data_IF_343009509064
#
_entry.id   IF_343009509064
#
_cell.length_a   1.000
_cell.length_b   1.000
_cell.length_c   1.000
_cell.angle_alpha   90.00
_cell.angle_beta   90.00
_cell.angle_gamma   90.00
#
_symmetry.space_group_name_H-M   'P 1'
#
loop_
_entity.id
_entity.type
_entity.pdbx_description
1 polymer ?
#
# COMPACT_ATOMS: atom_id res chain seq x y z
N UNK A 1 -10.65 -24.42 -32.48
CA UNK A 1 -10.04 -25.35 -31.64
C UNK A 1 -8.91 -24.29 -30.95
N UNK A 2 -9.07 -23.61 -29.83
CA UNK A 2 -8.04 -23.49 -29.11
C UNK A 2 -6.46 -23.65 -29.40
N UNK A 3 -5.75 -22.24 -29.73
CA UNK A 3 -4.39 -22.82 -28.79
C UNK A 3 -4.05 -21.19 -28.71
N UNK A 4 -4.38 -20.43 -28.30
CA UNK A 4 -3.72 -18.61 -27.79
C UNK A 4 -2.48 -19.17 -27.28
N UNK A 5 -1.32 -19.57 -27.58
CA UNK A 5 -0.28 -20.44 -26.59
C UNK A 5 0.63 -18.53 -27.06
N UNK A 6 0.31 -18.34 -26.31
CA UNK A 6 1.24 -16.52 -25.96
C UNK A 6 2.29 -17.29 -26.01
N UNK A 7 3.58 -16.65 -27.19
CA UNK A 7 4.57 -16.82 -27.33
C UNK A 7 5.22 -16.60 -25.73
N UNK A 8 6.42 -17.73 -25.04
CA UNK A 8 6.73 -17.28 -23.98
C UNK A 8 8.23 -16.08 -23.91
N UNK A 9 8.42 -16.07 -25.05
CA UNK A 9 9.50 -15.07 -24.95
C UNK A 9 8.56 -12.81 -24.96
N UNK A 10 7.87 -13.43 -25.76
CA UNK A 10 6.47 -12.13 -25.56
C UNK A 10 6.34 -11.66 -24.39
N UNK A 11 6.03 -12.31 -23.85
CA UNK A 11 5.08 -12.73 -21.97
C UNK A 11 6.68 -12.44 -21.13
N UNK A 12 7.99 -12.62 -21.87
CA UNK A 12 8.61 -12.29 -21.18
C UNK A 12 9.41 -10.81 -21.26
N UNK A 13 9.11 -10.49 -22.58
CA UNK A 13 9.52 -8.90 -22.87
C UNK A 13 8.72 -7.77 -22.24
N UNK A 14 7.23 -8.14 -22.28
CA UNK A 14 5.70 -7.39 -21.38
C UNK A 14 6.46 -7.48 -20.46
N UNK A 15 6.63 -8.76 -19.23
CA UNK A 15 7.01 -8.91 -18.02
C UNK A 15 7.90 -7.64 -17.97
N UNK A 16 8.94 -7.78 -18.94
CA UNK A 16 10.40 -7.21 -18.52
C UNK A 16 10.17 -5.61 -18.76
N UNK A 17 9.27 -5.14 -19.45
CA UNK A 17 8.75 -3.57 -19.88
C UNK A 17 8.10 -3.27 -18.95
N UNK A 18 7.07 -4.27 -18.16
CA UNK A 18 6.58 -4.00 -17.09
C UNK A 18 6.98 -3.69 -15.76
N UNK A 19 7.94 -4.49 -15.34
CA UNK A 19 8.98 -4.70 -14.30
C UNK A 19 9.77 -3.10 -14.61
N UNK A 20 10.37 -3.27 -16.01
CA UNK A 20 11.23 -1.81 -16.31
C UNK A 20 10.37 -0.33 -15.67
N UNK A 21 8.77 -0.46 -16.06
CA UNK A 21 8.58 0.84 -15.87
C UNK A 21 8.64 0.80 -14.31
N UNK A 22 7.77 -0.22 -13.52
CA UNK A 22 7.68 -0.29 -12.50
C UNK A 22 9.02 0.31 -11.25
N UNK A 23 9.88 -0.15 -11.60
CA UNK A 23 11.62 0.04 -11.51
C UNK A 23 11.55 1.84 -11.14
N UNK A 24 10.81 2.36 -11.88
CA UNK A 24 11.03 3.73 -11.94
C UNK A 24 9.96 4.77 -11.11
N UNK A 25 8.59 3.84 -10.57
CA UNK A 25 8.18 4.16 -9.27
C UNK A 25 7.91 3.53 -8.16
N UNK A 26 8.63 4.39 -7.07
CA UNK A 26 8.51 4.14 -5.88
C UNK A 26 7.67 5.21 -4.98
N UNK A 27 6.45 4.10 -4.30
CA UNK A 27 5.49 4.75 -3.47
C UNK A 27 5.79 4.94 -2.17
N UNK A 28 5.79 5.68 -1.42
CA UNK A 28 6.46 6.26 0.31
C UNK A 28 5.13 6.32 0.80
N UNK A 29 5.48 6.26 1.67
CA UNK A 29 4.46 6.44 2.91
C UNK A 29 5.28 7.42 3.89
N UNK A 30 4.51 8.29 4.68
CA UNK A 30 5.07 8.93 5.56
C UNK A 30 4.25 9.67 6.36
N UNK A 31 4.46 9.14 7.54
CA UNK A 31 3.81 9.10 8.90
C UNK A 31 4.24 11.05 9.71
N UNK A 32 2.98 11.64 9.56
CA UNK A 32 3.26 12.77 10.03
C UNK A 32 2.94 13.05 11.61
N UNK A 33 3.28 14.12 12.21
CA UNK A 33 3.07 14.24 13.76
C UNK A 33 1.68 14.44 13.85
N UNK A 34 0.96 15.14 13.01
CA UNK A 34 -0.69 15.59 13.53
C UNK A 34 -1.54 14.43 13.02
N UNK A 35 -0.94 13.20 12.69
CA UNK A 35 -1.98 12.26 12.92
C UNK A 35 -2.48 11.74 11.50
N UNK A 36 -1.25 12.42 10.06
CA UNK A 36 -1.93 12.17 9.13
C UNK A 36 -0.93 11.19 8.41
N UNK A 37 -1.35 10.42 7.47
CA UNK A 37 -0.64 9.29 6.25
C UNK A 37 -0.51 10.28 5.00
N UNK A 38 0.90 10.69 4.86
CA UNK A 38 1.20 11.43 3.27
C UNK A 38 1.66 10.24 2.32
N UNK A 39 0.89 10.01 1.35
CA UNK A 39 1.04 8.96 0.37
C UNK A 39 1.83 10.04 -0.89
N UNK A 40 2.84 9.58 -1.00
CA UNK A 40 3.80 10.02 -2.47
C UNK A 40 4.38 9.15 -2.99
N UNK A 41 4.40 9.44 -4.36
CA UNK A 41 4.69 8.83 -5.69
C UNK A 41 6.20 9.22 -5.95
N UNK A 42 7.88 8.73 -6.27
CA UNK A 42 8.96 9.13 -6.52
C UNK A 42 9.02 8.47 -8.13
N UNK A 43 8.51 9.22 -9.05
CA UNK A 43 9.17 8.82 -10.60
C UNK A 43 10.04 9.36 -11.16
N UNK A 44 10.96 8.68 -11.94
CA UNK A 44 12.47 9.08 -12.47
C UNK A 44 12.36 8.14 -13.65
N UNK A 45 12.09 8.46 -14.56
CA UNK A 45 12.03 7.84 -15.82
C UNK A 45 13.03 9.03 -17.18
N UNK A 46 13.54 10.11 -16.79
CA UNK A 46 14.38 10.44 -17.01
C UNK A 46 16.12 10.80 -16.56
N UNK A 47 15.86 10.04 -15.18
CA UNK A 47 17.00 10.47 -14.51
C UNK A 47 16.82 11.36 -13.39
N UNK A 48 15.94 12.15 -13.44
CA UNK A 48 15.22 12.81 -12.74
C UNK A 48 14.50 13.10 -11.82
N UNK A 49 14.43 12.71 -10.35
CA UNK A 49 13.70 12.58 -9.59
C UNK A 49 12.53 13.24 -9.47
N UNK A 50 11.30 13.01 -9.37
CA UNK A 50 10.29 14.11 -9.64
C UNK A 50 8.97 13.26 -8.90
N UNK A 51 8.74 13.48 -7.70
CA UNK A 51 7.81 13.68 -6.18
C UNK A 51 7.12 14.13 -6.49
N UNK A 52 6.16 13.30 -6.75
CA UNK A 52 4.18 13.82 -6.47
C UNK A 52 3.27 13.38 -5.19
N UNK A 53 2.84 13.96 -4.30
CA UNK A 53 1.95 13.87 -3.45
C UNK A 53 0.57 13.12 -4.35
N UNK A 54 0.51 12.26 -3.79
CA UNK A 54 -0.71 11.56 -4.35
C UNK A 54 -2.30 11.90 -3.44
N UNK A 55 -1.91 11.92 -2.21
CA UNK A 55 -3.27 11.80 -1.41
C UNK A 55 -2.22 12.12 0.40
N UNK A 56 -3.34 12.80 0.62
CA UNK A 56 -3.11 12.97 2.39
C UNK A 56 -4.39 11.72 3.11
N UNK A 57 -3.97 11.08 4.31
CA UNK A 57 -5.26 10.55 4.77
C UNK A 57 -5.07 10.34 6.30
N UNK A 58 -6.58 10.45 7.33
CA UNK A 58 -5.99 10.29 8.45
C UNK A 58 -5.27 9.44 8.48
N UNK A 59 -4.84 9.15 9.93
CA UNK A 59 -4.56 7.71 10.05
C UNK A 59 -5.51 6.85 11.25
N UNK A 60 -6.50 7.61 11.47
CA UNK A 60 -7.71 6.89 11.67
C UNK A 60 -8.50 6.25 11.09
N UNK A 61 -8.55 7.15 9.45
CA UNK A 61 -9.20 6.35 8.05
C UNK A 61 -8.31 5.29 7.91
N UNK A 62 -6.97 5.29 7.79
CA UNK A 62 -6.07 4.29 7.68
C UNK A 62 -6.40 3.02 8.03
N UNK A 63 -6.60 3.19 9.42
CA UNK A 63 -6.76 2.19 10.48
C UNK A 63 -8.30 1.49 10.12
N UNK A 64 -8.90 2.46 10.03
CA UNK A 64 -10.05 1.40 9.70
C UNK A 64 -10.81 0.82 8.64
N UNK A 65 -9.86 1.32 7.51
CA UNK A 65 -9.66 0.44 6.24
C UNK A 65 -8.96 -0.57 6.40
N UNK A 66 -8.08 -0.67 7.17
CA UNK A 66 -6.78 -1.99 7.36
C UNK A 66 -7.73 -2.80 8.05
N UNK A 67 -8.23 -2.79 9.25
CA UNK A 67 -9.19 -3.72 9.79
C UNK A 67 -10.27 -3.91 9.06
N UNK A 68 -10.72 -3.98 7.83
CA UNK A 68 -11.86 -4.04 7.26
C UNK A 68 -11.11 -5.43 5.91
N UNK A 69 -9.78 -5.47 5.47
CA UNK A 69 -9.02 -5.61 4.95
C UNK A 69 -8.01 -7.46 5.52
N UNK A 70 -8.57 -6.78 7.25
CA UNK A 70 -7.73 -8.44 7.87
C UNK A 70 -8.82 -8.88 8.67
N UNK A 71 -9.83 -8.23 9.00
CA UNK A 71 -11.47 -9.32 9.15
C UNK A 71 -11.89 -9.85 7.83
N UNK A 72 -10.42 -10.60 6.81
CA UNK A 72 -10.74 -12.32 6.51
C UNK A 72 -10.83 -12.85 7.46
N UNK A 73 -12.26 -13.92 7.42
CA UNK A 73 -12.20 -14.76 8.10
C UNK A 73 -11.23 -15.78 8.32
N UNK A 74 -10.77 -15.87 9.52
CA UNK A 74 -9.22 -16.47 10.02
C UNK A 74 -8.00 -15.94 10.57
N UNK A 75 -8.26 -14.80 11.10
CA UNK A 75 -7.24 -14.29 11.91
C UNK A 75 -7.32 -14.40 13.20
N UNK A 76 -6.52 -14.58 13.83
CA UNK A 76 -6.58 -14.83 15.79
C UNK A 76 -7.39 -13.76 16.19
N UNK A 77 -7.89 -14.16 17.53
CA UNK A 77 -9.18 -12.97 18.10
C UNK A 77 -8.15 -12.06 18.56
N UNK A 78 -8.53 -10.65 18.21
CA UNK A 78 -8.63 -9.39 18.97
C UNK A 78 -8.77 -9.95 19.96
N UNK A 79 -7.70 -9.40 20.98
CA UNK A 79 -8.12 -9.68 22.22
C UNK A 79 -8.89 -8.66 22.95
N UNK A 80 -10.13 -8.98 23.02
CA UNK A 80 -11.01 -8.30 24.03
C UNK A 80 -10.99 -7.71 25.39
N UNK A 81 -10.61 -6.71 26.09
CA UNK A 81 -10.89 -6.46 27.03
C UNK A 81 -9.85 -7.32 28.17
N UNK A 82 -9.81 -5.88 28.82
CA UNK A 82 -10.26 -6.09 30.47
C UNK A 82 -10.21 -4.32 31.11
N UNK A 83 -11.30 -3.47 30.86
CA UNK A 83 -11.74 -2.71 32.15
C UNK A 83 -11.01 -1.53 32.85
N UNK A 84 -12.24 -0.63 32.29
CA UNK A 84 -12.06 0.64 33.07
C UNK A 84 -11.80 0.43 34.54
N UNK A 85 -11.10 1.64 35.52
CA UNK A 85 -11.21 1.62 36.72
C UNK A 85 -10.59 2.95 36.90
N UNK A 86 -11.17 4.13 37.13
CA UNK A 86 -11.00 4.83 37.37
C UNK A 86 -10.63 5.13 38.81
N UNK A 87 -9.94 5.37 40.14
CA UNK A 87 -10.18 6.53 41.18
C UNK A 87 -9.33 7.47 41.55
N UNK A 88 -9.43 8.85 41.85
CA UNK A 88 -8.24 10.11 42.41
C UNK A 88 -8.23 9.25 44.13
N UNK A 89 -7.34 9.60 44.71
CA UNK A 89 -7.34 9.64 45.77
C UNK A 89 -6.44 11.25 46.39
#
# INVERSE_FOLDING_TARGET
SDSDRSNPSEVKDLLTQRLGFLAHFVVRLWRRRDGVLRVTCDFSPNGSDQRVQLFDMPLAEVDFRWSSVLDLPGGPPVASECGSSTNPS
#
